data_IF_224452949349
#
_entry.id   IF_224452949349
#
_cell.length_a   1.000
_cell.length_b   1.000
_cell.length_c   1.000
_cell.angle_alpha   90.00
_cell.angle_beta   90.00
_cell.angle_gamma   90.00
#
_symmetry.space_group_name_H-M   'P 1'
#
loop_
_entity.id
_entity.type
_entity.pdbx_description
1 polymer ?
#
# COMPACT_ATOMS: atom_id res chain seq x y z
N UNK A 1 40.81 10.75 -3.34
CA UNK A 1 41.07 10.20 -2.17
C UNK A 1 40.86 11.36 -1.53
N UNK A 2 39.52 10.95 -0.71
CA UNK A 2 39.00 10.57 -0.19
C UNK A 2 37.12 10.80 0.02
N UNK A 3 36.24 10.63 0.35
CA UNK A 3 35.27 11.62 1.08
C UNK A 3 34.68 11.63 2.59
N UNK A 4 34.76 12.64 3.11
CA UNK A 4 34.58 12.31 4.41
C UNK A 4 33.48 13.25 4.75
N UNK A 5 32.44 14.02 4.45
CA UNK A 5 31.39 14.50 4.91
C UNK A 5 29.65 13.84 4.81
N UNK A 6 29.74 12.85 5.70
CA UNK A 6 28.37 12.19 5.66
C UNK A 6 28.50 11.42 7.19
N UNK A 7 28.64 12.38 8.28
CA UNK A 7 28.21 12.12 9.36
C UNK A 7 27.13 12.58 10.39
N UNK A 8 26.05 12.03 9.76
CA UNK A 8 24.54 12.24 10.33
C UNK A 8 24.93 12.08 11.72
N UNK A 9 24.82 13.34 12.53
CA UNK A 9 24.63 13.10 14.18
C UNK A 9 23.12 12.68 14.32
N UNK A 10 22.94 11.71 14.58
CA UNK A 10 21.50 11.16 15.62
C UNK A 10 21.74 11.22 16.78
N UNK A 11 21.26 11.90 17.03
CA UNK A 11 21.22 12.24 18.77
C UNK A 11 20.18 11.22 19.54
N UNK A 12 20.94 9.97 19.70
CA UNK A 12 20.42 8.89 20.19
C UNK A 12 20.32 9.12 21.44
N UNK A 13 18.61 9.27 21.70
CA UNK A 13 18.54 9.92 23.26
C UNK A 13 19.08 8.45 23.95
N UNK A 14 19.48 7.92 25.64
CA UNK A 14 19.78 6.94 26.20
C UNK A 14 18.95 5.83 26.48
N UNK A 15 18.04 6.31 25.92
CA UNK A 15 16.91 5.06 26.11
C UNK A 15 16.71 4.28 25.23
N UNK A 16 17.19 4.70 24.19
CA UNK A 16 17.26 3.30 22.84
C UNK A 16 18.64 2.37 22.88
N UNK A 17 19.85 2.79 23.96
CA UNK A 17 20.59 1.88 23.81
C UNK A 17 20.53 1.21 25.56
N UNK A 18 19.58 1.30 25.96
CA UNK A 18 19.15 0.09 27.47
C UNK A 18 18.11 -0.80 26.80
N UNK A 19 17.95 -0.80 25.50
CA UNK A 19 17.11 -1.32 24.63
C UNK A 19 17.97 -2.67 24.15
N UNK A 20 19.28 -2.19 23.57
CA UNK A 20 20.26 -2.73 22.61
C UNK A 20 20.96 -4.16 23.87
N UNK A 21 21.01 -3.62 24.92
CA UNK A 21 21.85 -3.93 25.91
C UNK A 21 21.40 -5.31 27.02
N UNK A 22 20.57 -5.33 26.64
CA UNK A 22 20.10 -7.22 27.64
C UNK A 22 20.39 -8.19 27.14
N UNK A 23 21.39 -9.27 27.27
CA UNK A 23 21.59 -10.62 26.56
C UNK A 23 20.37 -11.48 27.67
N UNK A 24 19.60 -12.63 26.55
CA UNK A 24 19.09 -13.00 26.64
C UNK A 24 19.47 -13.93 27.92
N UNK A 25 18.27 -13.51 29.13
CA UNK A 25 18.55 -14.33 30.27
C UNK A 25 17.14 -15.06 30.56
N UNK A 26 17.03 -16.66 30.49
CA UNK A 26 15.89 -16.86 30.47
C UNK A 26 14.52 -17.29 31.27
N UNK A 27 14.80 -16.51 31.98
CA UNK A 27 13.64 -15.14 33.32
C UNK A 27 12.75 -15.19 32.78
N UNK A 28 12.85 -14.33 31.57
CA UNK A 28 11.58 -13.16 31.29
C UNK A 28 10.56 -13.70 30.39
N UNK A 29 10.48 -15.02 30.13
CA UNK A 29 9.26 -15.49 29.20
C UNK A 29 8.43 -15.86 30.21
N UNK A 30 8.90 -16.57 32.04
CA UNK A 30 7.58 -16.64 32.79
C UNK A 30 6.95 -15.43 33.28
N UNK A 31 7.12 -14.24 32.89
CA UNK A 31 6.81 -12.89 33.61
C UNK A 31 5.75 -12.03 32.79
N UNK A 32 5.53 -12.05 31.71
CA UNK A 32 4.69 -11.69 30.91
C UNK A 32 3.25 -12.04 30.30
N UNK A 33 2.69 -13.23 31.51
CA UNK A 33 1.27 -13.82 31.32
C UNK A 33 0.33 -12.15 32.15
N UNK A 34 0.94 -11.16 32.62
CA UNK A 34 0.06 -10.44 33.43
C UNK A 34 -0.17 -9.18 32.59
N UNK A 35 -1.48 -9.21 32.26
CA UNK A 35 -1.65 -7.06 31.51
C UNK A 35 -1.85 -6.37 29.54
N UNK A 36 -2.11 -7.58 29.94
CA UNK A 36 -2.49 -6.93 28.42
C UNK A 36 -4.27 -7.53 27.79
N UNK A 37 -5.03 -6.78 27.15
CA UNK A 37 -7.17 -7.60 26.97
C UNK A 37 -6.30 -8.07 25.64
N UNK A 38 -5.40 -8.96 25.14
CA UNK A 38 -4.92 -9.41 24.11
C UNK A 38 -4.96 -10.99 24.49
N UNK A 39 -6.12 -11.46 23.42
CA UNK A 39 -6.06 -13.16 23.45
C UNK A 39 -4.97 -13.93 23.03
N UNK A 40 -3.96 -13.41 22.79
CA UNK A 40 -2.86 -14.05 22.64
C UNK A 40 -1.68 -12.79 21.74
N UNK A 41 -0.70 -13.11 23.43
CA UNK A 41 0.33 -12.18 23.30
C UNK A 41 1.75 -12.36 22.12
N UNK A 42 1.55 -12.20 21.21
CA UNK A 42 2.44 -12.51 19.39
C UNK A 42 3.38 -11.80 19.76
N UNK A 43 3.48 -10.79 20.65
CA UNK A 43 5.42 -10.42 20.52
C UNK A 43 6.17 -10.79 21.51
N UNK A 44 5.81 -11.96 22.54
CA UNK A 44 6.22 -12.56 23.44
C UNK A 44 6.39 -13.34 23.25
N UNK A 45 5.35 -14.68 22.30
CA UNK A 45 5.53 -15.83 21.39
C UNK A 45 7.21 -15.76 20.64
N UNK A 46 7.23 -14.60 19.78
CA UNK A 46 7.88 -14.49 18.79
C UNK A 46 9.22 -13.54 19.45
N UNK A 47 9.56 -13.50 20.57
CA UNK A 47 11.00 -12.70 20.91
C UNK A 47 11.14 -14.17 21.62
N UNK A 48 10.48 -15.22 22.22
CA UNK A 48 11.05 -16.32 23.07
C UNK A 48 11.22 -17.76 21.93
N UNK A 49 10.77 -17.56 20.83
CA UNK A 49 10.41 -18.55 19.89
C UNK A 49 12.12 -18.65 19.07
N UNK A 50 12.14 -17.47 18.41
CA UNK A 50 13.27 -17.15 17.68
C UNK A 50 14.41 -16.08 17.79
N UNK A 51 15.54 -16.88 18.63
CA UNK A 51 16.76 -15.41 18.46
C UNK A 51 17.10 -15.40 17.78
N UNK A 52 17.48 -13.98 18.15
CA UNK A 52 17.87 -12.72 17.11
C UNK A 52 19.00 -13.75 16.45
N UNK A 53 18.88 -13.36 14.83
CA UNK A 53 19.66 -13.49 13.86
C UNK A 53 19.24 -14.72 13.43
N UNK A 54 18.46 -15.68 13.55
CA UNK A 54 18.34 -17.08 12.82
C UNK A 54 17.46 -17.26 11.35
N UNK A 55 18.15 -17.33 10.10
CA UNK A 55 17.70 -17.62 8.73
C UNK A 55 16.51 -18.25 8.87
N UNK A 56 16.09 -18.71 10.08
CA UNK A 56 14.21 -19.47 10.17
C UNK A 56 13.28 -18.35 10.14
N UNK A 57 13.83 -17.67 10.89
CA UNK A 57 12.82 -16.34 11.48
C UNK A 57 12.12 -15.74 9.49
N UNK A 58 13.75 -15.71 9.40
CA UNK A 58 13.19 -14.51 8.07
C UNK A 58 12.50 -15.20 7.14
N UNK A 59 13.23 -16.78 6.89
CA UNK A 59 12.31 -17.58 5.84
C UNK A 59 10.63 -18.14 6.42
N UNK A 60 10.65 -17.86 7.41
CA UNK A 60 9.25 -18.27 8.07
C UNK A 60 8.41 -16.92 8.10
N UNK A 61 9.33 -15.51 7.63
CA UNK A 61 8.60 -14.37 7.99
C UNK A 61 7.70 -14.25 6.20
N UNK A 62 9.02 -14.53 5.48
CA UNK A 62 8.83 -14.75 3.80
C UNK A 62 7.80 -15.73 3.27
N UNK A 63 7.53 -16.83 4.13
CA UNK A 63 6.54 -17.65 3.55
C UNK A 63 5.46 -17.51 4.27
N UNK A 64 5.27 -16.75 5.39
CA UNK A 64 4.32 -16.36 6.04
C UNK A 64 3.31 -15.33 4.81
N UNK A 65 4.56 -14.08 4.32
CA UNK A 65 4.16 -13.04 3.67
C UNK A 65 3.21 -13.76 2.34
N UNK A 66 4.12 -14.88 1.72
CA UNK A 66 3.68 -15.27 0.20
C UNK A 66 2.02 -16.23 0.54
N UNK A 67 2.16 -17.01 1.97
CA UNK A 67 1.19 -17.32 2.43
C UNK A 67 -0.21 -15.90 2.65
N UNK A 68 0.19 -15.28 3.03
CA UNK A 68 -1.11 -14.02 2.89
C UNK A 68 -1.08 -13.45 2.05
N UNK A 69 0.02 -13.15 1.29
CA UNK A 69 -0.89 -12.86 -0.42
C UNK A 69 -1.36 -13.52 -1.12
N UNK A 70 -1.25 -15.02 -1.16
CA UNK A 70 -1.97 -16.16 -1.85
C UNK A 70 -3.40 -16.11 -1.06
N UNK A 71 -3.66 -16.04 0.33
CA UNK A 71 -4.81 -15.76 0.81
C UNK A 71 -5.59 -14.66 0.17
N UNK A 72 -5.12 -13.53 0.39
CA UNK A 72 -5.62 -11.97 -0.16
C UNK A 72 -6.16 -11.94 -1.91
N UNK A 73 -5.40 -12.84 -2.69
CA UNK A 73 -5.61 -12.89 -4.02
C UNK A 73 -7.12 -14.31 -4.28
N UNK A 74 -7.18 -15.62 -3.27
CA UNK A 74 -8.16 -16.42 -3.48
C UNK A 74 -9.13 -15.46 -2.90
N UNK A 75 -8.95 -14.70 -1.30
CA UNK A 75 -10.40 -14.23 -1.04
C UNK A 75 -11.13 -13.44 -2.01
N UNK A 76 -9.91 -12.72 -2.65
CA UNK A 76 -10.23 -11.47 -3.80
C UNK A 76 -10.90 -12.14 -4.65
N UNK A 77 -10.38 -12.74 -5.82
CA UNK A 77 -11.11 -13.77 -7.41
C UNK A 77 -12.10 -14.54 -6.31
N UNK A 78 -12.48 -15.44 -5.43
CA UNK A 78 -13.59 -16.28 -4.92
C UNK A 78 -14.83 -15.39 -4.15
N UNK A 79 -14.41 -14.68 -3.54
CA UNK A 79 -15.16 -14.09 -2.50
C UNK A 79 -15.66 -12.27 -3.14
N UNK A 80 -14.66 -11.70 -3.07
CA UNK A 80 -15.17 -10.17 -3.08
C UNK A 80 -15.25 -9.74 -4.46
N UNK A 81 -14.42 -10.14 -5.37
CA UNK A 81 -14.81 -10.09 -6.80
C UNK A 81 -16.77 -10.35 -7.49
N UNK A 82 -17.27 -11.42 -6.83
CA UNK A 82 -18.56 -12.18 -7.03
C UNK A 82 -19.46 -11.22 -6.46
N UNK A 83 -18.46 -11.45 -4.89
CA UNK A 83 -20.01 -9.98 -4.42
C UNK A 83 -19.92 -8.84 -4.36
N UNK A 84 -19.45 -8.39 -5.02
CA UNK A 84 -19.18 -6.81 -5.82
C UNK A 84 -19.96 -6.93 -6.72
N UNK A 85 -19.67 -7.57 -7.80
CA UNK A 85 -20.79 -7.75 -9.27
C UNK A 85 -22.19 -8.10 -8.89
N UNK A 86 -22.71 -9.03 -7.80
CA UNK A 86 -23.86 -9.53 -7.20
C UNK A 86 -24.67 -8.06 -6.63
N UNK A 87 -23.49 -7.12 -6.11
CA UNK A 87 -23.91 -6.12 -5.69
C UNK A 87 -24.27 -5.21 -6.25
N UNK A 88 -23.29 -4.60 -7.64
CA UNK A 88 -23.64 -4.01 -8.48
C UNK A 88 -24.58 -4.07 -9.38
N UNK A 89 -25.38 -5.82 -9.82
CA UNK A 89 -26.45 -6.09 -10.78
C UNK A 89 -27.29 -5.62 -10.02
N UNK A 90 -27.55 -5.96 -8.81
CA UNK A 90 -28.73 -6.26 -7.69
C UNK A 90 -28.87 -4.04 -7.67
N UNK A 91 -27.75 -3.59 -7.39
CA UNK A 91 -28.16 -1.74 -7.13
C UNK A 91 -28.02 -1.34 -8.79
N UNK A 92 -27.77 -1.68 -9.64
CA UNK A 92 -27.84 -1.06 -10.95
C UNK A 92 -26.77 -0.16 -11.48
N UNK A 93 -25.70 -0.27 -10.65
CA UNK A 93 -24.52 0.94 -10.89
C UNK A 93 -23.78 0.70 -11.99
N UNK A 94 -23.63 2.10 -11.76
CA UNK A 94 -22.87 2.64 -13.59
C UNK A 94 -21.07 1.87 -12.82
N UNK A 95 -20.16 2.03 -13.94
CA UNK A 95 -18.93 1.09 -13.93
C UNK A 95 -18.04 2.09 -12.87
N UNK A 96 -17.77 2.79 -12.79
CA UNK A 96 -17.43 4.22 -11.80
C UNK A 96 -17.87 3.75 -10.54
N UNK A 97 -18.83 3.49 -10.18
CA UNK A 97 -19.36 2.97 -8.75
C UNK A 97 -19.03 2.01 -8.58
N UNK A 98 -18.69 0.80 -9.41
CA UNK A 98 -18.22 -0.55 -9.02
C UNK A 98 -16.71 -0.50 -8.82
N UNK A 99 -16.10 0.47 -9.25
CA UNK A 99 -14.88 0.88 -9.01
C UNK A 99 -14.63 1.46 -7.73
N UNK A 100 -15.47 2.73 -7.33
CA UNK A 100 -15.36 3.23 -5.94
C UNK A 100 -16.21 2.67 -4.84
N UNK A 101 -16.89 0.76 -4.99
CA UNK A 101 -16.83 0.36 -4.49
C UNK A 101 -16.10 -0.59 -4.00
N UNK A 102 -15.20 -0.98 -4.83
CA UNK A 102 -14.07 -2.11 -4.59
C UNK A 102 -13.11 -1.43 -3.92
N UNK A 103 -12.98 0.30 -4.15
CA UNK A 103 -11.73 0.89 -3.39
C UNK A 103 -12.06 0.98 -1.93
N UNK A 104 -13.68 1.41 -1.78
CA UNK A 104 -14.06 1.23 -0.25
C UNK A 104 -14.31 -0.24 0.49
N UNK A 105 -14.27 -1.57 -0.11
CA UNK A 105 -14.12 -2.42 0.15
C UNK A 105 -13.11 -2.87 0.91
N UNK A 106 -11.57 -2.46 -0.04
CA UNK A 106 -10.72 -2.90 0.59
C UNK A 106 -10.34 -1.67 1.67
N UNK A 107 -10.33 -0.44 1.12
CA UNK A 107 -9.95 0.53 2.27
C UNK A 107 -10.58 0.49 3.88
N UNK A 108 -11.74 0.50 4.11
CA UNK A 108 -12.57 0.55 4.89
C UNK A 108 -12.11 -0.46 5.73
N UNK A 109 -11.50 -1.46 6.22
CA UNK A 109 -10.98 -2.26 7.17
C UNK A 109 -9.67 -1.59 7.98
N UNK A 110 -8.91 -0.90 7.55
CA UNK A 110 -7.86 0.00 7.48
C UNK A 110 -7.75 1.04 7.50
N UNK A 111 -9.16 1.96 7.69
CA UNK A 111 -9.53 3.00 8.10
C UNK A 111 -10.21 2.57 9.06
N UNK A 112 -10.72 1.80 10.13
CA UNK A 112 -11.03 1.36 11.09
C UNK A 112 -10.24 0.89 11.99
N UNK A 113 -8.84 0.21 11.37
CA UNK A 113 -8.04 -0.14 12.53
C UNK A 113 -7.07 0.94 12.93
N UNK A 114 -7.20 1.96 12.02
CA UNK A 114 -6.19 3.39 12.00
C UNK A 114 -7.42 4.53 13.14
N UNK A 115 -8.57 4.16 12.93
CA UNK A 115 -9.23 4.90 13.45
C UNK A 115 -8.89 4.79 15.74
N UNK A 116 -9.37 2.89 15.41
CA UNK A 116 -9.05 2.70 16.61
C UNK A 116 -7.82 2.62 17.29
N UNK A 117 -6.63 3.29 16.40
CA UNK A 117 -5.01 3.61 17.19
C UNK A 117 -5.30 4.88 17.31
N UNK A 118 -5.77 5.72 16.46
CA UNK A 118 -5.67 6.93 16.46
C UNK A 118 -6.41 7.46 18.32
N UNK A 119 -7.73 6.70 18.57
CA UNK A 119 -8.30 6.75 19.70
C UNK A 119 -7.44 6.28 20.70
N UNK A 120 -6.91 5.22 20.62
CA UNK A 120 -5.86 4.69 21.53
C UNK A 120 -4.15 5.75 21.87
N UNK A 121 -4.70 7.42 21.51
CA UNK A 121 -3.91 8.12 21.78
C UNK A 121 -2.52 8.10 21.46
N UNK A 122 -2.12 7.06 20.10
CA UNK A 122 -1.05 7.02 19.30
C UNK A 122 -1.58 7.18 17.68
N UNK A 123 -1.35 8.35 17.07
CA UNK A 123 -1.76 8.56 15.91
C UNK A 123 -0.77 8.48 14.95
N UNK A 124 0.58 8.49 15.33
CA UNK A 124 2.13 8.59 14.62
C UNK A 124 2.09 6.76 14.29
N UNK A 125 1.50 5.70 15.01
CA UNK A 125 1.75 3.97 15.26
C UNK A 125 0.79 3.90 14.23
N UNK A 126 -0.43 4.63 14.18
CA UNK A 126 -1.60 4.19 12.90
C UNK A 126 -1.04 4.63 11.65
N UNK A 127 -0.24 6.10 11.28
CA UNK A 127 -0.07 6.70 9.96
C UNK A 127 1.52 5.86 9.67
N UNK A 128 2.41 5.28 10.56
CA UNK A 128 3.08 4.44 9.93
C UNK A 128 3.18 2.62 9.78
N UNK A 129 2.24 2.39 10.06
CA UNK A 129 1.51 1.12 9.78
C UNK A 129 0.94 0.82 8.45
N UNK A 130 0.24 2.06 8.18
CA UNK A 130 -0.59 2.29 7.02
C UNK A 130 0.74 2.78 5.80
N UNK A 131 1.39 3.69 6.31
CA UNK A 131 2.67 3.32 5.07
C UNK A 131 3.30 2.54 5.10
N UNK A 132 4.01 1.59 5.79
CA UNK A 132 4.56 0.99 5.64
C UNK A 132 4.13 -0.27 5.03
N UNK A 133 2.50 -0.84 5.24
CA UNK A 133 2.25 -1.51 5.05
C UNK A 133 1.56 -1.42 2.78
N UNK A 134 1.33 -0.34 3.15
CA UNK A 134 1.14 0.58 1.61
C UNK A 134 2.58 0.48 1.04
N UNK A 135 3.32 0.51 0.95
CA UNK A 135 4.64 0.86 0.69
C UNK A 135 5.00 -0.14 -0.10
N UNK A 136 4.91 -1.67 0.92
CA UNK A 136 5.58 -2.78 1.14
C UNK A 136 4.61 -3.54 0.08
N UNK A 137 3.14 -3.12 -0.05
CA UNK A 137 2.74 -4.13 -0.80
C UNK A 137 2.62 -3.58 -2.46
N UNK A 138 2.81 -2.16 -2.40
CA UNK A 138 3.33 -1.83 -3.76
C UNK A 138 4.10 -1.81 -4.41
N UNK A 139 5.69 -2.18 -3.50
CA UNK A 139 6.79 -2.54 -4.00
C UNK A 139 6.67 -3.64 -4.42
N UNK A 140 6.32 -4.95 -4.02
CA UNK A 140 5.72 -6.07 -4.09
C UNK A 140 4.86 -6.04 -5.53
N UNK A 141 4.23 -5.61 -5.56
CA UNK A 141 2.96 -4.81 -6.85
C UNK A 141 4.08 -5.35 -8.41
N UNK A 142 4.67 -3.79 -7.78
CA UNK A 142 6.02 -2.96 -8.84
C UNK A 142 6.90 -4.25 -9.28
N UNK A 143 7.52 -5.09 -8.57
CA UNK A 143 8.75 -5.82 -8.58
C UNK A 143 7.88 -7.09 -9.24
N UNK A 144 7.00 -7.97 -8.98
CA UNK A 144 6.17 -8.53 -9.33
C UNK A 144 5.85 -8.43 -11.05
N UNK A 145 4.66 -7.16 -11.15
CA UNK A 145 5.02 -6.73 -12.62
C UNK A 145 6.37 -6.25 -13.48
N UNK A 146 7.11 -6.10 -12.87
CA UNK A 146 8.49 -5.92 -13.88
C UNK A 146 9.39 -7.19 -14.18
N UNK A 147 8.71 -7.99 -13.07
CA UNK A 147 9.49 -9.40 -13.11
C UNK A 147 9.00 -10.54 -14.55
N UNK A 148 6.75 -10.25 -14.35
CA UNK A 148 6.06 -11.09 -15.26
C UNK A 148 6.03 -10.16 -16.58
N UNK A 149 6.63 -9.07 -16.60
CA UNK A 149 5.94 -8.02 -18.04
C UNK A 149 7.28 -8.17 -18.68
N UNK A 150 8.16 -9.29 -18.72
CA UNK A 150 9.63 -9.48 -19.91
C UNK A 150 8.84 -10.18 -20.85
N UNK A 151 7.57 -10.68 -20.78
CA UNK A 151 6.69 -10.82 -22.37
C UNK A 151 5.79 -10.05 -22.69
N UNK A 152 5.62 -9.15 -22.21
CA UNK A 152 4.06 -8.34 -22.36
C UNK A 152 4.04 -6.76 -22.20
N UNK A 153 3.91 -6.12 -23.30
CA UNK A 153 3.71 -5.03 -23.17
C UNK A 153 2.95 -4.18 -22.79
N UNK A 154 3.01 -3.96 -21.26
CA UNK A 154 2.72 -2.76 -20.26
C UNK A 154 2.54 -1.75 -21.39
N UNK A 155 1.29 -0.70 -20.84
CA UNK A 155 1.32 0.65 -21.86
C UNK A 155 1.89 1.40 -20.90
N UNK A 156 3.50 1.49 -20.83
CA UNK A 156 4.77 2.59 -19.79
C UNK A 156 4.01 4.05 -19.43
N UNK A 157 2.98 4.39 -19.94
CA UNK A 157 2.58 5.84 -19.87
C UNK A 157 1.14 6.01 -18.74
N UNK A 158 0.36 4.82 -18.63
CA UNK A 158 -0.16 4.60 -17.47
C UNK A 158 -0.06 4.19 -16.28
N UNK A 159 1.46 3.48 -16.24
CA UNK A 159 1.98 2.84 -15.04
C UNK A 159 2.61 3.87 -14.52
N UNK A 160 3.46 4.40 -15.13
CA UNK A 160 5.05 5.13 -14.95
C UNK A 160 3.90 6.54 -14.05
N UNK A 161 2.98 7.00 -15.14
CA UNK A 161 1.83 8.02 -14.05
C UNK A 161 1.70 7.72 -12.76
N UNK A 162 1.13 5.99 -12.72
CA UNK A 162 0.72 5.54 -11.53
C UNK A 162 1.34 5.10 -10.38
N UNK A 163 2.43 5.12 -10.90
CA UNK A 163 3.80 4.82 -9.52
C UNK A 163 4.05 6.25 -9.63
N UNK A 164 4.33 7.23 -10.19
CA UNK A 164 4.96 8.65 -10.01
C UNK A 164 3.80 9.36 -8.45
N UNK A 165 2.74 9.21 -9.03
CA UNK A 165 1.48 9.99 -8.37
C UNK A 165 1.75 9.23 -6.89
N UNK A 166 1.83 7.69 -7.02
CA UNK A 166 1.88 7.06 -5.81
C UNK A 166 3.16 7.02 -5.18
N UNK A 167 4.29 7.45 -5.36
CA UNK A 167 5.26 7.72 -4.75
C UNK A 167 5.12 9.29 -4.13
N UNK A 168 4.46 10.21 -5.34
CA UNK A 168 4.27 11.09 -4.70
C UNK A 168 3.04 11.41 -3.57
N UNK A 169 2.14 10.64 -3.06
CA UNK A 169 1.08 10.27 -2.33
C UNK A 169 1.59 9.78 -0.91
N UNK A 170 3.04 8.88 -1.05
CA UNK A 170 3.87 7.97 0.27
C UNK A 170 4.65 9.27 0.61
N UNK A 171 5.29 9.80 -0.46
CA UNK A 171 6.18 10.93 0.09
C UNK A 171 5.59 12.00 1.18
N UNK A 172 4.63 12.31 0.50
CA UNK A 172 3.80 13.93 1.35
C UNK A 172 3.35 12.86 2.55
N UNK A 173 2.86 11.67 2.36
CA UNK A 173 2.05 11.49 3.48
C UNK A 173 3.19 10.61 4.84
N UNK A 174 4.71 10.39 4.35
CA UNK A 174 5.61 10.78 4.69
C UNK A 174 6.40 12.07 5.42
N UNK A 175 5.96 12.79 4.91
CA UNK A 175 5.93 14.26 5.02
C UNK A 175 5.16 14.58 6.47
N UNK A 176 4.27 14.18 6.47
CA UNK A 176 2.86 14.63 7.67
C UNK A 176 3.45 13.58 8.48
N UNK A 177 3.87 12.35 9.02
CA UNK A 177 4.20 11.35 9.94
C UNK A 177 5.84 12.42 10.66
N UNK A 178 6.84 12.72 9.70
CA UNK A 178 8.02 13.40 10.20
C UNK A 178 7.34 14.81 11.06
N UNK A 179 6.17 15.33 10.67
CA UNK A 179 5.77 16.74 11.31
C UNK A 179 5.24 16.73 12.80
N UNK A 180 5.78 15.10 13.53
CA UNK A 180 5.61 14.88 14.90
C UNK A 180 3.95 15.68 15.46
N UNK A 181 3.72 16.46 14.82
CA UNK A 181 1.95 17.09 14.97
C UNK A 181 1.14 16.72 13.72
N UNK A 182 -0.25 16.38 13.65
CA UNK A 182 -0.65 16.71 12.74
C UNK A 182 -1.55 18.25 12.51
N UNK A 183 -1.54 19.26 11.39
CA UNK A 183 -1.67 20.22 11.11
C UNK A 183 -3.11 20.42 10.72
N UNK A 184 -4.20 21.05 10.50
CA UNK A 184 -5.33 20.81 9.52
C UNK A 184 -5.20 20.90 8.11
N UNK A 185 -4.23 22.03 7.62
CA UNK A 185 -3.65 22.66 6.39
C UNK A 185 -3.08 21.00 6.13
N UNK A 186 -2.79 20.55 6.57
CA UNK A 186 -1.53 18.83 6.43
C UNK A 186 -2.86 18.07 5.32
N UNK A 187 -4.27 17.56 6.56
CA UNK A 187 -5.38 16.77 6.13
C UNK A 187 -6.21 17.28 4.71
N UNK A 188 -6.24 18.71 4.77
CA UNK A 188 -6.87 18.77 3.90
C UNK A 188 -6.33 19.41 2.27
N UNK A 189 -4.65 19.14 2.95
CA UNK A 189 -4.00 19.45 1.85
C UNK A 189 -3.68 17.81 0.81
N UNK A 190 -3.91 16.90 1.46
CA UNK A 190 -4.18 15.33 1.34
C UNK A 190 -5.45 15.03 0.64
N UNK A 191 -6.32 15.43 0.53
CA UNK A 191 -7.75 15.21 0.88
C UNK A 191 -7.60 16.03 -1.02
N UNK A 192 -7.09 17.11 -1.04
CA UNK A 192 -7.07 18.22 -2.34
C UNK A 192 -6.46 17.19 -3.27
N UNK A 193 -5.13 16.58 -3.18
CA UNK A 193 -4.37 15.86 -3.73
C UNK A 193 -4.93 14.51 -4.05
N UNK A 194 -5.62 13.51 -3.69
CA UNK A 194 -6.77 12.94 -3.89
C UNK A 194 -7.73 13.42 -4.88
N UNK A 195 -8.06 14.43 -4.72
CA UNK A 195 -9.36 14.64 -5.32
C UNK A 195 -8.34 15.27 -7.01
N UNK A 196 -7.68 15.94 -6.81
CA UNK A 196 -6.65 16.16 -8.16
C UNK A 196 -5.95 14.88 -9.03
N UNK A 197 -5.76 13.53 -7.94
CA UNK A 197 -5.11 12.86 -8.95
C UNK A 197 -6.25 11.44 -9.41
N UNK A 198 -7.37 11.55 -8.75
CA UNK A 198 -8.63 11.07 -8.99
C UNK A 198 -9.46 12.01 -10.22
N UNK A 199 -8.98 12.95 -10.46
CA UNK A 199 -9.43 13.97 -11.58
C UNK A 199 -8.51 13.86 -12.64
N UNK A 200 -7.43 14.01 -12.73
CA UNK A 200 -6.41 13.66 -13.44
C UNK A 200 -6.29 12.27 -14.25
N UNK A 201 -6.33 11.41 -13.68
CA UNK A 201 -6.87 9.75 -13.95
C UNK A 201 -8.22 9.74 -15.29
N UNK A 202 -8.92 10.32 -14.20
CA UNK A 202 -10.43 10.42 -15.00
C UNK A 202 -10.14 11.07 -16.53
N UNK A 203 -9.42 12.47 -16.68
CA UNK A 203 -9.54 13.13 -17.55
C UNK A 203 -8.59 12.49 -18.59
N UNK A 204 -7.75 11.81 -18.35
CA UNK A 204 -6.51 10.91 -19.02
C UNK A 204 -7.29 9.98 -19.67
N UNK A 205 -8.01 9.36 -18.93
CA UNK A 205 -8.97 7.84 -19.43
C UNK A 205 -9.71 8.44 -20.69
N UNK A 206 -10.69 9.76 -20.71
CA UNK A 206 -11.11 10.55 -21.42
C UNK A 206 -10.28 10.89 -22.70
N UNK A 207 -9.31 11.16 -22.20
CA UNK A 207 -8.39 11.72 -23.78
C UNK A 207 -8.14 10.51 -24.42
N UNK A 208 -7.92 9.58 -23.81
CA UNK A 208 -7.70 7.97 -24.54
C UNK A 208 -8.49 7.78 -25.17
N UNK A 209 -9.71 7.76 -24.46
CA UNK A 209 -10.89 7.28 -25.24
C UNK A 209 -11.55 8.03 -26.49
N UNK A 210 -11.03 9.35 -26.39
CA UNK A 210 -11.07 10.08 -27.40
C UNK A 210 -10.28 10.05 -28.77
N UNK A 211 -9.05 9.57 -28.35
CA UNK A 211 -8.25 9.55 -29.18
C UNK A 211 -7.88 8.46 -29.90
N UNK A 212 -8.61 6.86 -29.14
CA UNK A 212 -8.97 5.83 -30.00
C UNK A 212 -10.45 5.61 -30.90
N UNK A 213 -10.82 5.87 -30.42
CA UNK A 213 -12.17 6.76 -31.26
C UNK A 213 -11.95 7.54 -32.78
N UNK A 214 -11.03 8.67 -32.59
CA UNK A 214 -10.58 9.23 -33.81
C UNK A 214 -10.01 8.37 -34.82
N UNK A 215 -8.64 7.60 -34.09
CA UNK A 215 -8.06 6.85 -34.85
C UNK A 215 -9.28 5.32 -35.87
N UNK A 216 -9.84 5.08 -34.77
CA UNK A 216 -10.58 4.10 -35.32
C UNK A 216 -11.49 4.56 -36.12
N UNK A 217 -11.98 6.07 -36.34
CA UNK A 217 -12.50 6.41 -37.76
C UNK A 217 -11.71 6.90 -38.83
N UNK A 218 -10.44 7.45 -38.78
CA UNK A 218 -9.47 7.53 -39.60
C UNK A 218 -9.18 6.92 -40.39
N UNK A 219 -9.01 5.17 -39.87
CA UNK A 219 -8.84 3.47 -40.58
C UNK A 219 -9.99 3.33 -41.19
N UNK A 220 -11.04 3.58 -40.95
CA UNK A 220 -12.39 3.64 -41.80
C UNK A 220 -12.51 4.43 -42.79
N UNK A 221 -12.23 5.51 -42.95
CA UNK A 221 -12.22 6.29 -43.99
C UNK A 221 -10.81 6.34 -45.10
N UNK A 222 -9.41 5.41 -44.60
CA UNK A 222 -8.99 5.12 -45.61
C UNK A 222 -9.16 4.31 -46.17
N UNK A 223 -9.71 2.88 -45.50
CA UNK A 223 -10.46 2.02 -46.26
C UNK A 223 -11.83 2.23 -46.92
N UNK A 224 -12.63 3.51 -47.30
CA UNK A 224 -13.52 3.34 -47.85
C UNK A 224 -12.96 3.88 -49.00
N UNK A 225 -11.97 5.37 -48.87
CA UNK A 225 -11.47 5.50 -50.11
C UNK A 225 -10.41 4.72 -50.87
N UNK A 226 -9.73 3.46 -50.34
CA UNK A 226 -9.13 2.79 -51.33
C UNK A 226 -9.97 1.48 -51.56
N UNK A 227 -10.88 0.94 -51.48
CA UNK A 227 -12.16 0.55 -52.09
C UNK A 227 -12.55 1.72 -52.90
N UNK A 228 -12.39 2.49 -53.67
CA UNK A 228 -13.24 3.30 -54.14
C UNK A 228 -12.09 3.00 -55.39
N UNK A 229 -10.74 3.03 -55.46
CA UNK A 229 -9.80 3.35 -56.94
C UNK A 229 -9.95 1.71 -57.39
#
# INVERSE_FOLDING_TARGET
MGLDRWRWHLHLHPRLLLYASSPSSPTHCSSIFSHSPSLLNYTSLHSCLFPCGSPLALLLLVLLLLAHFSLLVHAASDHFSPAVASLSSRLRLSPSAVVTLLALGNGAPDAFSSSATLSSGLPHTGLAVILSAGAFISAFVVDSVAFLSAPFSVPPAPFVRDVFFYLLAVSSLFYVYLSAEIYLWQVVGMVCFYLFFVGFVFWMDLVVERRGGKEARQDDLEVEMGLAS
#
